data_IF_241209403807
#
_entry.id   IF_241209403807
#
_cell.length_a   1.000
_cell.length_b   1.000
_cell.length_c   1.000
_cell.angle_alpha   90.00
_cell.angle_beta   90.00
_cell.angle_gamma   90.00
#
_symmetry.space_group_name_H-M   'P 1'
#
loop_
_entity.id
_entity.type
_entity.pdbx_description
1 polymer ?
#
# COMPACT_ATOMS: atom_id res chain seq x y z
N UNK A 1 -10.01 -12.01 -30.78
CA UNK A 1 -9.23 -12.56 -30.32
C UNK A 1 -8.60 -13.16 -28.37
N UNK A 2 -8.08 -13.90 -28.08
CA UNK A 2 -8.26 -14.32 -27.24
C UNK A 2 -7.90 -14.10 -25.75
N UNK A 3 -8.79 -13.97 -24.60
CA UNK A 3 -8.14 -13.36 -23.44
C UNK A 3 -7.34 -14.54 -22.64
N UNK A 4 -6.25 -14.48 -23.12
CA UNK A 4 -5.27 -15.25 -22.14
C UNK A 4 -5.69 -15.25 -20.22
N UNK A 5 -6.12 -15.42 -20.22
CA UNK A 5 -6.57 -16.18 -18.46
C UNK A 5 -4.99 -15.92 -17.64
N UNK A 6 -4.57 -15.25 -16.94
CA UNK A 6 -3.60 -14.69 -16.20
C UNK A 6 -3.81 -16.45 -15.09
N UNK A 7 -4.11 -17.22 -15.28
CA UNK A 7 -3.92 -18.33 -14.21
C UNK A 7 -2.36 -17.97 -12.86
N UNK A 8 -2.88 -17.34 -12.15
CA UNK A 8 -2.07 -17.08 -11.04
C UNK A 8 -1.79 -18.29 -10.42
N UNK A 9 -0.61 -18.77 -10.24
CA UNK A 9 -0.33 -20.26 -10.03
C UNK A 9 -0.68 -20.27 -8.21
N UNK A 10 -1.08 -21.25 -7.92
CA UNK A 10 -1.79 -21.12 -6.38
C UNK A 10 -0.38 -21.65 -6.00
N UNK A 11 0.80 -20.62 -5.74
CA UNK A 11 2.23 -21.02 -4.66
C UNK A 11 1.13 -21.69 -3.44
N UNK A 12 1.47 -22.66 -2.80
CA UNK A 12 0.84 -23.04 -1.46
C UNK A 12 2.16 -22.45 -0.68
N UNK A 13 1.48 -21.85 0.52
CA UNK A 13 2.13 -20.85 1.63
C UNK A 13 3.28 -21.94 2.35
N UNK A 14 4.16 -21.65 2.03
CA UNK A 14 5.63 -22.32 2.99
C UNK A 14 5.18 -21.98 4.59
N UNK A 15 5.23 -23.22 5.29
CA UNK A 15 5.12 -23.35 6.28
C UNK A 15 5.99 -23.65 7.54
N UNK A 16 6.07 -23.29 8.81
CA UNK A 16 6.95 -23.52 9.73
C UNK A 16 6.72 -23.65 11.15
N UNK A 17 6.65 -24.70 11.86
CA UNK A 17 6.63 -24.38 13.20
C UNK A 17 7.57 -23.80 13.79
N UNK A 18 6.97 -22.64 14.32
CA UNK A 18 7.51 -22.16 15.52
C UNK A 18 7.60 -22.68 16.94
N UNK A 19 8.90 -22.20 17.75
CA UNK A 19 8.53 -22.03 19.17
C UNK A 19 8.39 -20.39 19.79
N UNK A 20 7.38 -20.21 20.65
CA UNK A 20 7.48 -19.07 21.42
C UNK A 20 8.09 -19.11 22.67
N UNK A 21 8.76 -18.49 22.56
CA UNK A 21 9.53 -18.20 23.97
C UNK A 21 8.76 -17.60 25.47
N UNK A 22 9.18 -17.82 26.63
CA UNK A 22 8.27 -16.96 27.92
C UNK A 22 8.66 -16.01 27.84
N UNK A 23 9.16 -15.05 27.30
CA UNK A 23 9.20 -13.30 27.00
C UNK A 23 8.43 -12.71 25.53
N UNK A 24 7.92 -13.88 24.92
CA UNK A 24 6.93 -14.30 23.65
C UNK A 24 7.97 -13.55 22.40
N UNK A 25 9.17 -14.30 22.23
CA UNK A 25 10.38 -13.83 21.19
C UNK A 25 9.42 -15.19 20.31
N UNK A 26 9.32 -14.76 19.37
CA UNK A 26 9.52 -15.65 17.90
C UNK A 26 10.72 -15.68 17.21
N UNK A 27 11.68 -16.53 16.68
CA UNK A 27 12.87 -16.87 16.12
C UNK A 27 12.14 -16.36 14.52
N UNK A 28 12.48 -15.55 13.25
CA UNK A 28 12.03 -15.86 12.49
C UNK A 28 12.89 -16.67 11.49
N UNK A 29 12.43 -17.77 10.79
CA UNK A 29 13.08 -18.71 10.17
C UNK A 29 14.07 -17.78 9.06
N UNK A 30 16.01 -18.41 8.79
CA UNK A 30 16.43 -17.49 8.20
C UNK A 30 16.33 -17.40 6.44
N UNK A 31 15.66 -18.59 5.78
CA UNK A 31 15.25 -18.22 4.77
C UNK A 31 14.07 -17.06 4.55
N UNK A 32 12.94 -17.09 5.59
CA UNK A 32 11.91 -16.27 5.52
C UNK A 32 12.54 -14.73 5.69
N UNK A 33 13.27 -14.80 6.01
CA UNK A 33 14.16 -13.54 6.57
C UNK A 33 14.61 -12.70 5.18
N UNK A 34 15.31 -13.70 4.62
CA UNK A 34 16.02 -13.58 3.05
C UNK A 34 14.81 -13.02 2.48
N UNK A 35 14.26 -13.72 2.36
CA UNK A 35 13.00 -13.74 1.30
C UNK A 35 12.16 -12.84 1.49
N UNK A 36 11.60 -12.65 2.57
CA UNK A 36 10.65 -11.13 3.22
C UNK A 36 11.64 -9.41 2.97
N UNK A 37 13.24 -10.00 2.88
CA UNK A 37 14.29 -8.66 2.11
C UNK A 37 13.67 -7.78 3.99
N UNK A 38 13.99 -8.55 5.09
CA UNK A 38 13.46 -7.90 6.81
C UNK A 38 14.86 -7.44 7.02
N UNK A 39 14.80 -6.43 7.85
CA UNK A 39 15.85 -5.98 8.27
C UNK A 39 15.93 -5.44 9.70
N UNK A 40 16.45 -4.27 10.40
CA UNK A 40 16.21 -4.29 11.80
C UNK A 40 14.66 -4.50 12.73
N UNK A 41 14.20 -3.36 11.88
CA UNK A 41 12.99 -2.90 11.78
C UNK A 41 11.81 -4.00 10.84
N UNK A 42 10.71 -4.33 12.05
CA UNK A 42 9.53 -4.86 10.82
C UNK A 42 8.04 -4.22 11.44
N UNK A 43 7.39 -4.27 10.54
CA UNK A 43 5.76 -4.22 11.35
C UNK A 43 5.09 -5.38 11.24
N UNK A 44 4.39 -5.29 12.70
CA UNK A 44 3.82 -6.82 13.09
C UNK A 44 2.34 -6.24 13.14
N UNK A 45 1.12 -6.50 12.51
CA UNK A 45 0.04 -6.07 12.10
C UNK A 45 -0.45 -7.50 12.91
N UNK A 46 -1.70 -7.51 13.73
CA UNK A 46 -3.02 -8.31 13.98
C UNK A 46 -3.89 -7.88 13.09
N UNK A 47 -4.59 -8.98 12.31
CA UNK A 47 -5.37 -9.56 11.55
C UNK A 47 -6.34 -10.53 12.03
N UNK A 48 -7.45 -9.84 12.52
CA UNK A 48 -8.26 -11.18 13.11
C UNK A 48 -7.50 -12.09 13.91
N UNK A 49 -6.97 -13.36 13.35
CA UNK A 49 -6.60 -14.40 14.57
C UNK A 49 -5.01 -15.17 13.82
N UNK A 50 -4.43 -13.98 13.47
CA UNK A 50 -3.19 -13.73 12.50
C UNK A 50 -2.23 -12.84 13.41
N UNK A 51 -0.75 -13.04 13.08
CA UNK A 51 0.10 -12.03 13.22
C UNK A 51 0.84 -12.02 11.77
N UNK A 52 0.55 -10.80 11.20
CA UNK A 52 1.46 -10.73 9.62
C UNK A 52 2.45 -9.90 10.25
N UNK A 53 4.05 -10.31 9.67
CA UNK A 53 5.01 -9.78 9.61
C UNK A 53 5.31 -8.78 8.56
N UNK A 54 5.31 -7.53 8.24
CA UNK A 54 5.88 -7.32 6.73
C UNK A 54 7.11 -6.40 6.97
N UNK A 55 8.38 -6.21 5.86
CA UNK A 55 9.19 -5.60 6.31
C UNK A 55 8.70 -3.83 6.48
N UNK A 56 9.42 -3.10 7.74
CA UNK A 56 8.96 -1.98 7.95
C UNK A 56 9.55 -0.79 6.77
N UNK A 57 8.65 -0.33 6.12
CA UNK A 57 8.78 0.64 5.34
C UNK A 57 8.31 1.98 6.13
N UNK A 58 9.56 2.79 6.23
CA UNK A 58 9.36 4.51 6.35
C UNK A 58 8.28 5.11 5.03
N UNK A 59 7.36 5.75 6.16
CA UNK A 59 6.50 6.48 4.90
C UNK A 59 7.66 7.25 3.76
N UNK A 60 8.67 7.69 3.89
CA UNK A 60 9.64 8.42 3.21
C UNK A 60 10.09 7.59 2.08
N UNK A 61 9.69 6.14 2.11
CA UNK A 61 10.26 5.04 1.02
C UNK A 61 9.44 5.15 -0.26
N UNK A 62 8.15 4.92 0.56
CA UNK A 62 7.00 4.62 -0.41
C UNK A 62 5.96 5.46 -1.27
N UNK A 63 6.86 7.14 -1.04
CA UNK A 63 6.30 8.31 -1.22
C UNK A 63 7.11 9.23 -2.56
N UNK A 64 7.98 8.03 -2.84
CA UNK A 64 8.98 8.39 -3.79
C UNK A 64 8.16 8.71 -5.48
N UNK A 65 6.74 7.90 -5.42
CA UNK A 65 6.39 7.83 -6.61
C UNK A 65 5.32 8.84 -6.93
N UNK A 66 5.06 9.49 -5.69
CA UNK A 66 3.78 11.09 -5.75
C UNK A 66 4.57 12.04 -5.19
N UNK A 67 5.65 11.91 -5.07
CA UNK A 67 6.40 13.29 -4.14
C UNK A 67 6.54 13.96 -5.34
N UNK A 68 7.27 14.14 -6.60
CA UNK A 68 7.31 15.25 -7.69
C UNK A 68 5.36 15.81 -8.31
N UNK A 69 4.68 14.94 -8.10
CA UNK A 69 2.93 15.09 -8.34
C UNK A 69 2.57 16.20 -6.85
N UNK A 70 3.43 16.09 -6.11
CA UNK A 70 2.65 16.62 -4.87
C UNK A 70 3.43 18.26 -4.64
N UNK A 71 4.75 17.96 -4.83
CA UNK A 71 5.48 19.21 -5.06
C UNK A 71 4.96 20.00 -5.99
N UNK A 72 4.86 19.54 -7.70
CA UNK A 72 4.29 20.23 -8.44
C UNK A 72 3.29 20.85 -8.00
N UNK A 73 1.93 20.19 -7.79
CA UNK A 73 0.59 20.98 -7.42
C UNK A 73 0.68 21.94 -6.07
N UNK A 74 1.85 22.10 -5.08
CA UNK A 74 2.03 23.16 -4.16
C UNK A 74 2.90 23.99 -5.20
N UNK A 75 3.91 24.27 -6.34
CA UNK A 75 4.28 25.36 -7.40
C UNK A 75 2.87 25.41 -7.91
N UNK A 76 1.95 24.57 -8.51
CA UNK A 76 0.70 25.01 -9.54
C UNK A 76 0.10 26.02 -8.61
N UNK A 77 0.13 25.63 -7.56
CA UNK A 77 -0.90 26.66 -6.01
C UNK A 77 -0.46 28.18 -5.97
N UNK A 78 1.29 28.28 -6.50
CA UNK A 78 1.34 29.50 -6.41
C UNK A 78 1.91 29.70 -5.02
N UNK A 79 2.52 28.56 -3.84
CA UNK A 79 2.65 28.64 -2.62
C UNK A 79 4.60 28.85 -3.13
N UNK A 80 4.94 29.71 -2.58
CA UNK A 80 6.37 30.35 -2.79
C UNK A 80 6.74 30.54 -1.58
N UNK A 81 8.30 30.47 -0.82
CA UNK A 81 9.16 30.21 -0.13
C UNK A 81 9.48 28.80 0.29
N UNK A 82 10.55 28.42 0.70
CA UNK A 82 11.57 27.14 1.21
C UNK A 82 10.41 26.97 2.18
N UNK A 83 10.45 27.41 2.70
CA UNK A 83 10.12 27.05 4.40
C UNK A 83 8.75 26.77 3.97
N UNK A 84 7.27 27.58 3.45
CA UNK A 84 6.33 26.96 3.50
C UNK A 84 5.69 25.91 2.59
N UNK A 85 6.41 25.75 1.51
CA UNK A 85 6.74 24.84 0.57
C UNK A 85 6.92 23.06 0.96
N UNK A 86 8.15 23.53 2.00
CA UNK A 86 8.73 22.16 2.80
C UNK A 86 7.53 21.58 3.68
N UNK A 87 6.61 22.62 4.71
CA UNK A 87 6.04 22.53 5.25
C UNK A 87 4.46 21.88 4.73
N UNK A 88 4.05 22.61 3.45
CA UNK A 88 2.95 21.91 2.84
C UNK A 88 3.36 20.65 1.93
N UNK A 89 4.79 20.18 1.59
CA UNK A 89 4.73 18.96 0.99
C UNK A 89 4.46 17.74 1.99
N UNK A 90 5.24 18.19 3.13
CA UNK A 90 5.19 17.13 4.46
C UNK A 90 3.90 17.30 4.56
N UNK A 91 2.86 18.27 5.32
CA UNK A 91 1.69 17.32 5.43
C UNK A 91 0.53 16.58 4.19
N UNK A 92 1.10 17.01 3.17
CA UNK A 92 -0.09 16.70 1.83
C UNK A 92 0.60 14.87 1.70
N UNK A 93 2.07 14.47 1.78
CA UNK A 93 2.96 13.48 1.80
C UNK A 93 1.56 12.87 2.72
N UNK A 94 1.68 13.12 4.47
CA UNK A 94 1.35 12.53 5.44
C UNK A 94 0.02 12.23 5.33
N UNK A 95 -0.80 13.08 4.80
CA UNK A 95 -2.00 12.87 4.55
C UNK A 95 -2.48 11.73 3.11
N UNK A 96 -1.57 11.21 2.81
CA UNK A 96 -1.54 10.95 0.76
C UNK A 96 -2.39 9.62 1.53
N UNK A 97 -1.73 9.01 2.10
CA UNK A 97 -2.47 7.03 2.46
C UNK A 97 -3.35 6.97 2.93
N UNK A 98 -4.20 8.17 3.75
CA UNK A 98 -5.23 8.62 3.93
C UNK A 98 -6.26 8.77 3.13
N UNK A 99 -5.98 9.86 2.22
CA UNK A 99 -6.73 10.17 1.09
C UNK A 99 -6.78 8.96 0.28
N UNK A 100 -5.75 7.61 -0.09
CA UNK A 100 -5.70 6.91 -1.16
C UNK A 100 -6.99 6.09 -0.33
N UNK A 101 -6.46 5.53 1.12
CA UNK A 101 -7.85 4.48 1.61
C UNK A 101 -9.08 4.97 1.11
N UNK A 102 -9.31 6.43 1.72
CA UNK A 102 -10.97 6.87 1.89
C UNK A 102 -11.26 6.35 0.14
N UNK A 103 -10.20 6.90 -0.43
CA UNK A 103 -10.67 6.73 -1.94
C UNK A 103 -11.28 5.57 -2.34
N UNK A 104 -10.33 4.33 -1.92
CA UNK A 104 -10.36 3.24 -2.56
C UNK A 104 -11.67 2.52 -1.97
N UNK A 105 -11.62 2.92 -0.49
CA UNK A 105 -13.23 2.61 0.33
C UNK A 105 -14.53 3.37 -0.56
N UNK A 106 -14.33 4.76 -0.88
CA UNK A 106 -15.59 5.09 -1.51
C UNK A 106 -15.78 4.47 -3.09
N UNK A 107 -14.53 3.88 -3.54
CA UNK A 107 -15.13 3.19 -5.05
C UNK A 107 -15.86 1.97 -4.84
N UNK A 108 -15.06 0.90 -3.77
CA UNK A 108 -15.57 -0.17 -3.30
C UNK A 108 -17.37 0.02 -2.96
N UNK A 109 -17.50 0.75 -2.34
CA UNK A 109 -18.81 1.19 -2.05
C UNK A 109 -20.01 1.25 -3.16
N UNK A 110 -19.39 2.36 -4.28
CA UNK A 110 -19.80 2.57 -5.39
C UNK A 110 -20.03 1.75 -6.54
N UNK A 111 -19.33 0.36 -5.99
CA UNK A 111 -19.06 -0.34 -6.89
C UNK A 111 -19.72 -1.99 -6.22
N UNK A 112 -20.51 -1.86 -5.27
CA UNK A 112 -20.49 -3.34 -4.32
C UNK A 112 -21.62 -3.84 -4.93
N UNK A 113 -22.33 -2.78 -5.73
CA UNK A 113 -23.72 -3.66 -6.22
C UNK A 113 -24.27 -3.49 -7.71
N UNK A 114 -22.84 -2.94 -7.96
CA UNK A 114 -22.75 -2.90 -9.98
C UNK A 114 -22.67 -3.78 -10.96
N UNK A 115 -23.28 -4.00 -11.59
CA UNK A 115 -23.98 -5.37 -12.75
C UNK A 115 -22.67 -5.20 -13.62
N UNK A 116 -22.51 -3.93 -14.44
CA UNK A 116 -21.96 -3.60 -15.43
C UNK A 116 -20.65 -4.35 -15.40
N UNK A 117 -20.05 -4.31 -16.97
CA UNK A 117 -18.28 -5.28 -16.50
C UNK A 117 -17.52 -4.27 -16.33
N UNK A 118 -16.14 -4.71 -16.08
CA UNK A 118 -15.20 -3.74 -15.60
C UNK A 118 -15.25 -2.85 -16.32
N UNK A 119 -14.99 -2.80 -17.86
CA UNK A 119 -14.38 -1.64 -18.65
C UNK A 119 -15.68 -0.76 -18.99
N UNK A 120 -16.94 -1.03 -18.52
CA UNK A 120 -18.14 -0.04 -18.59
C UNK A 120 -17.76 1.03 -16.95
N UNK A 121 -17.63 0.12 -15.85
CA UNK A 121 -17.46 0.41 -14.89
C UNK A 121 -16.37 1.45 -14.61
N UNK A 122 -15.12 1.36 -15.21
CA UNK A 122 -14.08 2.24 -14.77
C UNK A 122 -14.58 3.16 -15.95
N UNK A 123 -14.85 3.72 -16.89
CA UNK A 123 -14.96 4.40 -17.83
C UNK A 123 -16.17 5.21 -17.40
N UNK A 124 -17.37 4.37 -16.22
CA UNK A 124 -17.87 5.68 -15.69
C UNK A 124 -17.93 5.98 -14.42
N UNK A 125 -16.78 5.35 -13.98
CA UNK A 125 -16.14 5.70 -12.44
C UNK A 125 -14.92 7.29 -12.82
N UNK A 126 -14.27 6.63 -14.11
CA UNK A 126 -13.08 7.57 -14.37
C UNK A 126 -13.35 8.61 -15.73
N UNK A 127 -14.27 8.22 -16.51
CA UNK A 127 -14.46 8.91 -18.07
C UNK A 127 -13.81 8.19 -18.93
N UNK A 128 -14.24 8.86 -20.30
CA UNK A 128 -13.38 8.83 -21.45
C UNK A 128 -11.93 9.40 -21.11
N UNK A 129 -10.89 8.90 -21.14
CA UNK A 129 -9.65 9.40 -22.12
C UNK A 129 -9.66 9.56 -23.51
#
# INVERSE_FOLDING_TARGET
MSAELIKREKVMPETRLGKITSKRQLTIPKDFFDKLGLSGDVEIILDKDELRIKKYQRLEESHDYFADLVLKSILDEGIEGKEEILKEFRLRMDLLPLAVQDYVKDVRNKTAYDNRTPEELDKALFGEE
#
